data_IF_573125952318
#
_entry.id   IF_573125952318
#
_cell.length_a   1.000
_cell.length_b   1.000
_cell.length_c   1.000
_cell.angle_alpha   90.00
_cell.angle_beta   90.00
_cell.angle_gamma   90.00
#
_symmetry.space_group_name_H-M   'P 1'
#
loop_
_entity.id
_entity.type
_entity.pdbx_description
1 polymer ?
#
# COMPACT_ATOMS: atom_id res chain seq x y z
N UNK A 1 25.90 -35.37 34.79
CA UNK A 1 25.47 -35.10 33.92
C UNK A 1 26.75 -34.03 32.83
N UNK A 2 27.64 -34.27 32.89
CA UNK A 2 28.61 -35.02 31.63
C UNK A 2 28.77 -33.98 30.67
N UNK A 3 29.55 -33.34 30.78
CA UNK A 3 30.69 -32.75 29.60
C UNK A 3 30.48 -32.99 28.48
N UNK A 4 29.71 -32.09 27.64
CA UNK A 4 29.57 -32.28 25.70
C UNK A 4 29.97 -30.61 25.23
N UNK A 5 31.22 -30.54 24.54
CA UNK A 5 31.13 -29.80 23.78
C UNK A 5 32.47 -28.93 23.20
N UNK A 6 33.03 -28.38 24.47
CA UNK A 6 34.37 -27.71 23.84
C UNK A 6 35.12 -28.48 22.90
N UNK A 7 35.63 -28.07 21.83
CA UNK A 7 36.12 -28.97 20.83
C UNK A 7 37.89 -28.20 21.15
N UNK A 8 38.69 -28.70 21.34
CA UNK A 8 39.77 -28.25 22.12
C UNK A 8 40.99 -28.09 20.48
N UNK A 9 40.39 -26.32 20.55
CA UNK A 9 41.10 -25.83 19.15
C UNK A 9 42.66 -25.75 19.93
N UNK A 10 43.36 -26.56 19.51
CA UNK A 10 44.86 -26.30 19.44
C UNK A 10 45.42 -25.00 19.42
N UNK A 11 45.41 -24.05 19.98
CA UNK A 11 46.03 -23.30 19.46
C UNK A 11 47.91 -23.06 20.65
N UNK A 12 48.93 -23.05 19.99
CA UNK A 12 50.44 -22.95 20.28
C UNK A 12 50.99 -21.80 19.89
N UNK A 13 51.64 -21.05 21.02
CA UNK A 13 52.13 -19.67 21.28
C UNK A 13 53.59 -19.65 21.12
N UNK A 14 54.65 -19.13 20.41
CA UNK A 14 55.61 -19.53 20.98
C UNK A 14 56.69 -17.78 20.60
N UNK A 15 57.07 -17.22 21.52
CA UNK A 15 57.93 -15.94 21.35
C UNK A 15 56.92 -14.81 21.63
N UNK A 16 57.49 -13.27 21.73
CA UNK A 16 56.26 -11.81 21.92
C UNK A 16 55.92 -11.80 20.50
N UNK A 17 54.45 -12.20 20.66
CA UNK A 17 53.77 -11.99 19.63
C UNK A 17 53.36 -12.19 18.10
N UNK A 18 53.76 -14.16 18.15
CA UNK A 18 53.39 -14.84 17.28
C UNK A 18 52.29 -16.16 18.08
N UNK A 19 50.95 -16.33 17.32
CA UNK A 19 50.73 -16.87 17.29
C UNK A 19 49.90 -17.56 15.95
N UNK A 20 50.30 -18.97 15.96
CA UNK A 20 49.87 -19.98 14.78
C UNK A 20 48.53 -20.92 14.77
N UNK A 21 47.41 -20.74 14.79
CA UNK A 21 45.85 -21.18 14.43
C UNK A 21 45.86 -22.07 13.64
N UNK A 22 46.06 -23.47 13.59
CA UNK A 22 45.79 -24.24 12.38
C UNK A 22 44.73 -24.56 12.57
N UNK A 23 43.34 -24.62 11.18
CA UNK A 23 42.19 -24.38 10.61
C UNK A 23 41.61 -26.10 11.53
N UNK A 24 41.30 -25.43 12.84
CA UNK A 24 40.19 -26.28 13.03
C UNK A 24 38.64 -25.82 12.54
N UNK A 25 37.83 -27.18 11.95
CA UNK A 25 37.14 -27.13 11.03
C UNK A 25 36.20 -25.71 10.99
N UNK A 26 35.95 -25.05 12.08
CA UNK A 26 34.91 -23.82 12.12
C UNK A 26 35.08 -22.78 11.05
N UNK A 27 36.18 -22.72 10.24
CA UNK A 27 36.57 -21.76 9.21
C UNK A 27 35.76 -21.85 8.15
N UNK A 28 35.45 -23.35 7.63
CA UNK A 28 34.08 -23.72 6.38
C UNK A 28 32.62 -23.17 7.36
N UNK A 29 32.80 -23.14 8.80
CA UNK A 29 31.34 -22.59 9.39
C UNK A 29 31.14 -21.36 9.29
N UNK A 30 32.20 -20.75 9.52
CA UNK A 30 32.37 -19.03 9.25
C UNK A 30 31.83 -18.27 8.42
N UNK A 31 32.45 -19.21 7.11
CA UNK A 31 32.65 -19.08 5.50
C UNK A 31 30.56 -18.92 5.54
N UNK A 32 30.07 -20.46 5.19
CA UNK A 32 28.88 -20.74 5.58
C UNK A 32 27.94 -19.64 6.23
N UNK A 33 28.29 -19.29 7.52
CA UNK A 33 27.72 -18.19 8.03
C UNK A 33 27.43 -16.57 7.94
N UNK A 34 28.74 -16.22 6.77
CA UNK A 34 28.60 -15.11 6.40
C UNK A 34 27.99 -14.85 5.01
N UNK A 35 28.26 -16.70 4.09
CA UNK A 35 27.23 -16.78 3.18
C UNK A 35 26.10 -16.56 3.20
N UNK A 36 25.33 -16.87 4.77
CA UNK A 36 23.90 -17.25 4.49
C UNK A 36 23.52 -15.51 5.36
N UNK A 37 24.40 -15.23 6.05
CA UNK A 37 24.37 -13.46 5.86
C UNK A 37 23.68 -12.50 4.75
N UNK A 38 25.00 -12.59 4.10
CA UNK A 38 25.06 -12.21 2.64
C UNK A 38 23.19 -12.44 1.99
N UNK A 39 22.94 -13.58 1.77
CA UNK A 39 21.77 -13.97 1.40
C UNK A 39 20.77 -13.36 2.16
N UNK A 40 20.63 -13.47 3.04
CA UNK A 40 19.78 -12.77 3.89
C UNK A 40 18.98 -11.20 4.11
N UNK A 41 20.75 -10.46 3.43
CA UNK A 41 20.44 -9.15 2.82
C UNK A 41 19.89 -8.69 2.42
N UNK A 42 20.91 -9.83 0.82
CA UNK A 42 19.78 -9.71 -0.22
C UNK A 42 18.54 -9.73 -0.48
N UNK A 43 18.16 -11.15 0.31
CA UNK A 43 16.75 -10.74 0.22
C UNK A 43 15.67 -10.13 0.83
N UNK A 44 16.43 -9.19 1.96
CA UNK A 44 15.40 -8.20 2.52
C UNK A 44 15.70 -7.15 1.65
N UNK A 45 16.78 -6.79 0.70
CA UNK A 45 16.65 -5.61 0.10
C UNK A 45 15.70 -6.03 -1.06
N UNK A 46 15.71 -7.17 -1.41
CA UNK A 46 14.63 -7.58 -2.78
C UNK A 46 13.19 -7.04 -2.25
N UNK A 47 13.15 -7.95 -1.04
CA UNK A 47 11.91 -8.14 -0.18
C UNK A 47 11.10 -6.24 -0.17
N UNK A 48 12.44 -5.23 0.52
CA UNK A 48 11.91 -3.97 0.62
C UNK A 48 11.67 -2.99 -0.76
N UNK A 49 12.52 -3.59 -1.89
CA UNK A 49 11.85 -3.02 -3.02
C UNK A 49 10.69 -3.02 -3.52
N UNK A 50 10.51 -4.74 -3.67
CA UNK A 50 9.26 -5.42 -3.95
C UNK A 50 8.09 -4.68 -3.33
N UNK A 51 8.08 -4.36 -2.00
CA UNK A 51 7.15 -4.18 -1.32
C UNK A 51 6.95 -2.56 -1.48
N UNK A 52 8.04 -1.70 -1.96
CA UNK A 52 7.93 -0.56 -2.25
C UNK A 52 7.06 -0.31 -3.78
N UNK A 53 7.42 -0.99 -4.90
CA UNK A 53 6.85 -1.39 -5.99
C UNK A 53 5.70 -1.51 -6.19
N UNK A 54 4.94 -2.56 -5.30
CA UNK A 54 3.78 -2.80 -4.43
C UNK A 54 2.60 -1.62 -4.11
N UNK A 55 3.35 -0.63 -3.12
CA UNK A 55 2.79 0.33 -2.88
C UNK A 55 2.21 1.28 -3.59
N UNK A 56 3.71 1.81 -4.84
CA UNK A 56 3.19 2.45 -5.79
C UNK A 56 2.39 2.26 -6.70
N UNK A 57 2.41 0.40 -6.98
CA UNK A 57 1.27 0.41 -7.72
C UNK A 57 -0.24 0.42 -7.22
N UNK A 58 -0.47 0.20 -5.94
CA UNK A 58 -1.70 -0.31 -4.75
C UNK A 58 -2.17 1.62 -5.12
N UNK A 59 -1.36 2.45 -4.76
CA UNK A 59 -1.49 4.22 -4.84
C UNK A 59 -2.12 4.41 -6.21
N UNK A 60 -1.47 4.15 -7.14
CA UNK A 60 -1.80 4.61 -8.43
C UNK A 60 -2.80 3.48 -8.84
N UNK A 61 -2.81 2.55 -8.54
CA UNK A 61 -4.24 1.92 -8.84
C UNK A 61 -6.11 2.90 -8.09
N UNK A 62 -5.65 2.93 -7.38
CA UNK A 62 -6.59 3.85 -6.43
C UNK A 62 -6.53 5.19 -6.94
N UNK A 63 -5.80 5.71 -7.24
CA UNK A 63 -5.84 7.08 -7.75
C UNK A 63 -7.00 7.08 -9.02
N UNK A 64 -6.52 5.89 -9.68
CA UNK A 64 -7.28 5.55 -11.11
C UNK A 64 -8.66 5.69 -11.25
N UNK A 65 -8.85 4.86 -10.36
CA UNK A 65 -10.25 4.20 -9.90
C UNK A 65 -10.48 5.41 -9.34
N UNK A 66 -10.43 6.34 -8.48
CA UNK A 66 -10.91 7.32 -7.96
C UNK A 66 -11.21 8.62 -8.67
N UNK A 67 -10.31 8.72 -10.08
CA UNK A 67 -10.51 9.55 -10.90
C UNK A 67 -11.68 8.93 -12.00
N UNK A 68 -11.96 7.90 -12.54
CA UNK A 68 -13.06 7.05 -12.72
C UNK A 68 -14.23 7.44 -11.98
N UNK A 69 -14.32 7.14 -10.73
CA UNK A 69 -15.25 7.66 -9.74
C UNK A 69 -15.60 9.05 -10.38
N UNK A 70 -14.97 9.77 -9.73
CA UNK A 70 -15.54 11.33 -9.96
C UNK A 70 -15.84 11.84 -11.37
N UNK A 71 -15.40 11.10 -11.97
CA UNK A 71 -16.07 11.19 -13.91
C UNK A 71 -17.32 10.84 -13.97
N UNK A 72 -17.89 9.67 -12.90
CA UNK A 72 -19.22 9.11 -12.51
C UNK A 72 -19.34 9.96 -12.21
N UNK A 73 -19.59 10.87 -10.82
CA UNK A 73 -20.25 11.28 -10.05
C UNK A 73 -20.40 12.80 -10.38
N UNK A 74 -19.80 13.46 -11.41
CA UNK A 74 -19.66 14.40 -12.44
C UNK A 74 -21.21 14.33 -12.90
N UNK A 75 -21.08 12.99 -14.23
CA UNK A 75 -21.82 12.40 -14.67
C UNK A 75 -23.28 12.47 -14.13
N UNK A 76 -23.10 11.89 -13.12
CA UNK A 76 -24.98 11.78 -12.16
C UNK A 76 -24.60 13.23 -11.22
N UNK A 77 -24.15 13.81 -11.25
CA UNK A 77 -24.82 15.27 -10.67
C UNK A 77 -25.17 16.00 -12.08
N UNK A 78 -24.48 15.91 -12.53
CA UNK A 78 -25.13 16.61 -14.11
C UNK A 78 -27.16 16.11 -14.47
N UNK A 79 -26.71 14.83 -14.21
CA UNK A 79 -28.37 14.35 -14.47
C UNK A 79 -29.76 14.65 -13.56
N UNK A 80 -28.84 14.70 -11.64
CA UNK A 80 -29.64 14.98 -11.08
C UNK A 80 -30.20 16.70 -11.37
N UNK A 81 -29.43 17.63 -12.14
CA UNK A 81 -29.30 18.96 -12.40
C UNK A 81 -30.65 18.64 -13.40
N UNK A 82 -30.30 18.37 -14.41
CA UNK A 82 -31.18 18.38 -15.29
C UNK A 82 -32.81 17.92 -15.24
N UNK A 83 -32.63 16.86 -14.40
CA UNK A 83 -33.89 16.22 -13.64
C UNK A 83 -34.66 17.20 -12.60
N UNK A 84 -34.02 18.18 -11.78
CA UNK A 84 -34.28 18.84 -11.15
C UNK A 84 -35.12 20.12 -11.78
N UNK A 85 -33.89 20.43 -12.56
CA UNK A 85 -34.33 21.42 -13.73
C UNK A 85 -36.15 21.29 -14.80
N UNK A 86 -35.88 19.70 -15.08
CA UNK A 86 -37.20 19.48 -15.75
C UNK A 86 -38.57 19.66 -14.94
N UNK A 87 -38.11 18.72 -13.63
CA UNK A 87 -39.64 18.73 -12.56
C UNK A 87 -39.90 20.00 -12.16
N UNK A 88 -39.11 21.20 -12.73
CA UNK A 88 -39.80 22.46 -11.79
C UNK A 88 -39.96 23.06 -12.25
N UNK A 89 -39.92 22.85 -14.07
CA UNK A 89 -40.65 23.82 -15.33
C UNK A 89 -41.77 22.61 -15.37
N UNK A 90 -42.44 21.57 -14.86
CA UNK A 90 -43.18 20.38 -14.53
C UNK A 90 -43.94 21.18 -13.73
N UNK A 91 -44.08 21.65 -12.61
CA UNK A 91 -44.64 22.37 -11.59
C UNK A 91 -44.82 23.57 -11.53
N UNK A 92 -44.03 24.28 -12.71
CA UNK A 92 -44.65 25.74 -13.06
C UNK A 92 -45.88 25.51 -14.05
N UNK A 93 -45.71 24.71 -14.81
CA UNK A 93 -46.61 23.96 -15.38
C UNK A 93 -47.88 23.51 -15.11
N UNK A 94 -48.24 23.03 -13.78
CA UNK A 94 -48.86 22.62 -13.20
C UNK A 94 -49.31 21.03 -13.52
N UNK A 95 -48.22 20.41 -14.09
CA UNK A 95 -48.51 18.72 -14.76
C UNK A 95 -47.79 18.01 -13.51
N UNK A 96 -47.12 18.35 -12.59
CA UNK A 96 -46.91 17.66 -11.54
C UNK A 96 -46.51 18.52 -10.27
N UNK A 97 -46.98 17.25 -9.40
CA UNK A 97 -47.19 17.64 -7.72
C UNK A 97 -45.71 18.80 -7.29
N UNK A 98 -45.81 19.63 -6.68
CA UNK A 98 -44.71 20.32 -6.02
C UNK A 98 -43.77 19.59 -5.35
N UNK A 99 -44.42 17.97 -4.54
CA UNK A 99 -43.49 17.21 -3.61
C UNK A 99 -42.41 16.39 -5.07
N UNK A 100 -42.65 16.28 -6.10
CA UNK A 100 -42.41 15.74 -7.32
C UNK A 100 -41.13 16.47 -7.67
N UNK A 101 -40.89 17.88 -7.13
CA UNK A 101 -39.90 19.25 -7.60
C UNK A 101 -39.22 19.35 -6.48
N UNK A 102 -39.42 19.37 -4.85
CA UNK A 102 -38.91 18.90 -4.08
C UNK A 102 -38.21 17.57 -3.65
N UNK A 103 -38.61 16.69 -4.31
CA UNK A 103 -37.51 15.50 -4.25
C UNK A 103 -36.77 14.92 -5.43
N UNK A 104 -36.70 16.12 -6.38
CA UNK A 104 -36.18 16.23 -7.77
C UNK A 104 -34.32 17.48 -6.90
N UNK A 105 -34.91 18.50 -6.27
CA UNK A 105 -34.39 19.30 -5.74
C UNK A 105 -33.56 18.24 -4.56
N UNK A 106 -33.64 17.68 -3.93
CA UNK A 106 -33.13 16.60 -3.12
C UNK A 106 -32.04 15.68 -3.30
N UNK A 107 -32.60 15.16 -4.52
CA UNK A 107 -31.73 14.39 -5.17
C UNK A 107 -30.47 14.87 -6.17
N UNK A 108 -30.57 16.02 -6.28
CA UNK A 108 -29.33 17.07 -6.71
C UNK A 108 -28.97 18.03 -5.22
N UNK A 109 -28.95 18.10 -4.11
CA UNK A 109 -28.42 18.58 -3.34
C UNK A 109 -27.66 17.39 -3.03
N UNK A 110 -28.06 15.91 -2.62
CA UNK A 110 -27.47 14.97 -2.42
C UNK A 110 -26.51 14.91 -3.63
N UNK A 111 -26.58 14.77 -4.76
CA UNK A 111 -25.36 14.15 -5.45
C UNK A 111 -24.36 15.41 -5.54
N UNK A 112 -24.41 16.85 -5.57
CA UNK A 112 -23.55 17.78 -5.03
C UNK A 112 -22.66 17.41 -4.21
N UNK A 113 -23.65 17.27 -2.96
CA UNK A 113 -22.55 16.41 -1.47
C UNK A 113 -21.98 15.33 -2.10
N UNK A 114 -22.22 14.64 -2.04
CA UNK A 114 -21.53 13.63 -2.98
C UNK A 114 -20.22 13.78 -3.59
N UNK A 115 -20.61 14.27 -4.70
CA UNK A 115 -19.24 15.07 -5.75
C UNK A 115 -18.37 15.86 -4.81
N UNK A 116 -18.47 17.03 -4.15
CA UNK A 116 -17.95 17.59 -3.21
C UNK A 116 -17.27 16.87 -2.33
N UNK A 117 -17.53 15.80 -1.79
CA UNK A 117 -16.97 15.18 -0.84
C UNK A 117 -15.86 14.42 -1.33
N UNK A 118 -16.40 13.50 -2.45
CA UNK A 118 -15.23 13.43 -3.82
C UNK A 118 -13.98 13.88 -3.96
N UNK A 119 -14.21 15.42 -4.50
CA UNK A 119 -13.03 15.96 -4.73
C UNK A 119 -12.21 16.21 -3.96
N UNK A 120 -13.05 16.58 -2.42
CA UNK A 120 -11.75 16.92 -1.39
C UNK A 120 -10.77 15.72 -0.64
N UNK A 121 -10.88 15.01 -1.49
CA UNK A 121 -10.11 13.77 -0.99
C UNK A 121 -9.15 13.53 -1.86
#
# INVERSE_FOLDING_TARGET
MADFGEPATHAWSFGPLISWTLPSGGARARVRATEAGADAALAQFDNTVLQALREVQTALSRYAQDLDRLHLLEQAQQQADLASAQNRRLYQGGRTPYLSSLDAERTLASADMTLANAQAQ
#
